data_IF_643513427447
#
_entry.id   IF_643513427447
#
_cell.length_a   1.000
_cell.length_b   1.000
_cell.length_c   1.000
_cell.angle_alpha   90.00
_cell.angle_beta   90.00
_cell.angle_gamma   90.00
#
_symmetry.space_group_name_H-M   'P 1'
#
loop_
_entity.id
_entity.type
_entity.pdbx_description
1 polymer ?
#
# COMPACT_ATOMS: atom_id res chain seq x y z
N UNK A 1 -12.76 17.11 -41.80
CA UNK A 1 -11.58 17.71 -42.96
C UNK A 1 -10.32 16.78 -43.94
N UNK A 2 -10.10 16.34 -42.56
CA UNK A 2 -8.99 15.27 -42.49
C UNK A 2 -9.29 13.91 -43.57
N UNK A 3 -10.37 13.68 -43.68
CA UNK A 3 -10.90 12.37 -43.89
C UNK A 3 -10.60 12.12 -45.35
N UNK A 4 -10.45 13.23 -46.38
CA UNK A 4 -10.45 13.26 -47.87
C UNK A 4 -9.22 13.50 -47.98
N UNK A 5 -8.04 13.54 -47.18
CA UNK A 5 -7.03 13.40 -47.83
C UNK A 5 -6.31 12.65 -48.17
N UNK A 6 -5.12 12.35 -48.99
CA UNK A 6 -4.51 11.52 -49.27
C UNK A 6 -3.66 10.51 -48.40
N UNK A 7 -3.69 9.53 -48.26
CA UNK A 7 -2.86 8.76 -47.27
C UNK A 7 -1.57 9.37 -46.79
N UNK A 8 -0.77 9.70 -47.84
CA UNK A 8 1.21 10.22 -47.65
C UNK A 8 0.18 11.34 -46.57
N UNK A 9 -0.53 12.51 -46.79
CA UNK A 9 -0.43 13.91 -46.38
C UNK A 9 -0.94 13.43 -44.70
N UNK A 10 -1.87 12.48 -44.82
CA UNK A 10 -2.37 12.04 -43.27
C UNK A 10 -1.20 11.71 -42.30
N UNK A 11 -0.47 10.70 -42.97
CA UNK A 11 0.52 10.17 -42.28
C UNK A 11 1.69 11.25 -41.67
N UNK A 12 2.05 12.28 -42.82
CA UNK A 12 2.61 13.51 -42.35
C UNK A 12 2.29 14.54 -41.50
N UNK A 13 0.71 14.91 -41.22
CA UNK A 13 0.39 15.27 -40.59
C UNK A 13 -0.02 14.24 -39.48
N UNK A 14 0.01 13.42 -38.80
CA UNK A 14 0.29 12.93 -37.87
C UNK A 14 1.75 12.36 -37.40
N UNK A 15 2.75 12.41 -38.00
CA UNK A 15 4.16 12.21 -37.61
C UNK A 15 4.59 13.82 -37.35
N UNK A 16 3.84 14.79 -37.63
CA UNK A 16 3.99 16.11 -37.32
C UNK A 16 3.50 16.56 -35.64
N UNK A 17 2.39 15.99 -35.15
CA UNK A 17 2.03 15.94 -34.60
C UNK A 17 2.70 15.53 -33.54
N UNK A 18 2.68 14.28 -33.73
CA UNK A 18 3.96 13.42 -32.47
C UNK A 18 5.01 14.20 -32.29
N UNK A 19 5.53 14.89 -33.63
CA UNK A 19 7.14 15.55 -32.96
C UNK A 19 6.87 16.72 -32.15
N UNK A 20 5.35 17.30 -32.73
CA UNK A 20 5.54 18.47 -31.76
C UNK A 20 5.23 18.09 -30.01
N UNK A 21 4.47 17.19 -30.15
CA UNK A 21 4.40 16.40 -28.52
C UNK A 21 5.30 16.21 -27.46
N UNK A 22 6.39 16.03 -28.48
CA UNK A 22 8.16 16.16 -27.50
C UNK A 22 8.54 17.14 -27.35
N UNK A 23 8.00 18.46 -27.81
CA UNK A 23 9.20 19.28 -27.61
C UNK A 23 8.20 20.58 -26.43
N UNK A 24 7.28 19.73 -25.98
CA UNK A 24 6.15 20.51 -24.70
C UNK A 24 6.97 19.56 -23.70
N UNK A 25 8.08 18.60 -23.33
CA UNK A 25 8.68 18.38 -21.89
C UNK A 25 9.74 18.71 -21.57
N UNK A 26 10.38 19.47 -22.50
CA UNK A 26 11.38 19.79 -21.93
C UNK A 26 11.96 21.40 -21.64
N UNK A 27 10.55 22.37 -21.68
CA UNK A 27 10.97 23.50 -21.08
C UNK A 27 10.39 24.00 -19.53
N UNK A 28 9.61 22.55 -18.85
CA UNK A 28 8.95 22.69 -17.95
C UNK A 28 10.29 22.72 -16.63
N UNK A 29 11.28 21.85 -17.11
CA UNK A 29 12.73 21.36 -16.71
C UNK A 29 13.50 22.17 -16.18
N UNK A 30 13.71 23.50 -16.23
CA UNK A 30 14.61 24.46 -16.36
C UNK A 30 14.47 25.67 -15.69
N UNK A 31 12.84 25.62 -15.17
CA UNK A 31 12.57 27.20 -14.18
C UNK A 31 12.52 26.65 -12.59
N UNK A 32 12.63 24.99 -12.24
CA UNK A 32 12.34 25.13 -10.79
C UNK A 32 13.19 24.96 -9.94
N UNK A 33 14.96 25.88 -10.37
CA UNK A 33 15.92 25.82 -10.41
C UNK A 33 16.04 27.31 -9.29
N UNK A 34 15.18 28.13 -9.83
CA UNK A 34 15.70 29.72 -9.30
C UNK A 34 14.47 29.74 -8.29
N UNK A 35 13.40 29.31 -7.93
CA UNK A 35 12.32 29.86 -7.08
C UNK A 35 12.14 29.12 -5.86
N UNK A 36 12.65 28.49 -5.37
CA UNK A 36 13.05 27.28 -3.94
C UNK A 36 14.09 27.94 -3.25
N UNK A 37 14.12 28.76 -2.32
CA UNK A 37 15.37 28.95 -1.25
C UNK A 37 16.14 27.57 -0.71
N UNK A 38 17.11 27.12 -1.05
CA UNK A 38 17.77 26.02 -0.33
C UNK A 38 17.59 26.28 1.04
N UNK A 39 17.10 25.81 1.86
CA UNK A 39 17.35 25.51 3.39
C UNK A 39 16.03 24.98 3.93
N UNK A 40 16.04 23.46 3.59
CA UNK A 40 15.09 22.78 4.54
C UNK A 40 16.05 21.39 4.48
N UNK A 41 16.63 20.40 5.70
CA UNK A 41 17.14 19.77 5.76
C UNK A 41 15.91 18.44 6.09
N UNK A 42 15.91 17.85 5.09
CA UNK A 42 15.06 16.39 4.88
C UNK A 42 16.24 15.65 5.70
N UNK A 43 16.46 15.33 7.03
CA UNK A 43 17.37 14.27 7.32
C UNK A 43 17.14 12.80 6.42
N UNK A 44 18.01 12.36 5.62
CA UNK A 44 18.05 10.99 5.45
C UNK A 44 18.52 10.11 6.09
N UNK A 45 17.40 9.54 6.31
CA UNK A 45 17.83 8.21 7.34
C UNK A 45 17.89 6.77 6.54
N UNK A 46 18.07 6.21 5.25
CA UNK A 46 18.16 5.12 4.99
C UNK A 46 19.44 4.10 5.79
N UNK A 47 18.47 3.33 6.36
CA UNK A 47 18.63 2.15 6.98
C UNK A 47 17.91 0.79 7.24
N UNK A 48 17.68 -0.15 7.01
CA UNK A 48 16.69 -0.92 7.58
C UNK A 48 17.20 -1.15 9.23
N UNK A 49 15.60 -1.12 9.88
CA UNK A 49 15.65 -2.12 11.25
C UNK A 49 16.28 -3.06 11.49
N UNK A 50 17.55 -4.02 11.47
CA UNK A 50 17.83 -4.86 11.79
C UNK A 50 17.41 -5.19 13.76
N UNK A 51 16.62 -6.16 13.75
CA UNK A 51 16.36 -6.44 14.82
C UNK A 51 17.69 -6.52 15.87
N UNK A 52 17.08 -6.25 17.21
CA UNK A 52 18.48 -6.36 17.93
C UNK A 52 17.35 -6.67 19.50
N UNK A 53 17.65 -8.77 19.46
CA UNK A 53 17.60 -9.09 20.98
C UNK A 53 18.12 -8.49 22.10
N UNK A 54 17.42 -8.12 23.17
CA UNK A 54 17.84 -7.98 24.47
C UNK A 54 18.08 -9.22 25.51
N UNK A 55 19.56 -9.27 25.57
CA UNK A 55 19.72 -10.32 26.11
C UNK A 55 20.71 -9.66 26.98
N UNK A 56 20.60 -8.93 28.63
CA UNK A 56 21.46 -8.89 29.54
C UNK A 56 22.56 -9.26 29.69
N UNK A 57 23.76 -8.57 29.63
CA UNK A 57 25.13 -8.65 30.83
C UNK A 57 24.71 -7.78 31.72
N UNK A 58 24.98 -8.34 33.36
CA UNK A 58 26.34 -9.02 33.62
C UNK A 58 26.46 -9.34 35.39
N UNK A 59 26.84 -9.88 35.87
CA UNK A 59 27.56 -10.20 36.44
C UNK A 59 28.30 -11.81 36.83
N UNK A 60 29.24 -11.19 37.66
CA UNK A 60 30.59 -12.11 37.62
C UNK A 60 30.60 -13.40 37.98
N UNK A 61 32.55 -14.00 37.97
CA UNK A 61 33.05 -14.87 38.39
C UNK A 61 32.46 -16.50 38.99
N UNK A 62 33.29 -17.20 38.43
CA UNK A 62 34.71 -17.91 38.77
C UNK A 62 35.13 -18.95 38.65
N UNK A 63 36.11 -19.52 37.37
CA UNK A 63 37.19 -20.68 37.98
C UNK A 63 36.60 -21.92 38.26
N UNK A 64 37.58 -23.44 37.66
CA UNK A 64 38.24 -23.65 36.95
C UNK A 64 38.13 -24.91 36.78
N UNK A 65 38.05 -25.93 35.08
CA UNK A 65 39.10 -27.11 35.33
C UNK A 65 38.67 -27.65 34.23
N UNK A 66 40.36 -28.49 33.58
CA UNK A 66 40.04 -29.20 32.44
C UNK A 66 39.74 -30.59 32.01
N UNK A 67 39.58 -31.08 31.38
CA UNK A 67 39.89 -32.22 30.59
C UNK A 67 39.61 -32.79 29.29
N UNK A 68 40.24 -33.12 29.01
CA UNK A 68 40.70 -33.55 27.17
C UNK A 68 39.70 -35.04 27.48
N UNK A 69 38.98 -35.37 26.03
CA UNK A 69 39.57 -36.18 24.82
C UNK A 69 38.45 -36.81 24.32
N UNK A 70 38.99 -37.53 23.00
CA UNK A 70 38.19 -38.42 22.27
C UNK A 70 36.67 -38.26 21.38
N UNK A 71 37.15 -38.50 20.00
CA UNK A 71 36.04 -39.09 18.84
C UNK A 71 35.45 -39.72 19.19
N UNK A 72 34.15 -40.05 18.49
CA UNK A 72 33.93 -41.04 17.44
C UNK A 72 32.99 -40.81 16.14
N UNK A 73 32.72 -41.22 15.34
CA UNK A 73 32.32 -41.05 14.19
C UNK A 73 31.36 -42.64 14.01
N UNK A 74 29.98 -42.61 13.36
CA UNK A 74 29.70 -43.84 13.09
C UNK A 74 28.28 -42.81 11.83
N UNK A 75 28.49 -43.22 10.42
CA UNK A 75 27.42 -42.95 9.41
C UNK A 75 26.48 -44.07 9.56
N UNK A 76 25.29 -43.70 9.29
CA UNK A 76 24.09 -44.84 8.66
C UNK A 76 23.65 -43.79 7.32
N UNK A 77 24.15 -44.65 6.30
CA UNK A 77 23.08 -44.33 4.85
C UNK A 77 21.91 -45.51 5.05
N UNK A 78 20.32 -44.62 4.38
CA UNK A 78 19.99 -45.58 3.80
C UNK A 78 18.82 -44.77 3.02
N UNK A 79 19.36 -45.39 1.46
CA UNK A 79 18.89 -44.60 0.43
C UNK A 79 16.80 -45.03 0.11
N UNK A 80 16.31 -44.37 -0.46
CA UNK A 80 14.80 -44.25 -1.15
C UNK A 80 14.56 -43.31 -2.29
N UNK A 81 14.37 -43.45 -3.41
CA UNK A 81 14.19 -42.52 -4.56
C UNK A 81 12.66 -42.35 -4.03
N UNK A 82 12.02 -41.15 -4.59
CA UNK A 82 10.98 -41.00 -5.94
C UNK A 82 10.77 -39.64 -6.56
N UNK A 83 10.91 -39.57 -7.63
CA UNK A 83 10.13 -38.53 -8.38
C UNK A 83 10.36 -36.81 -8.13
N UNK A 84 11.20 -36.54 -9.03
CA UNK A 84 10.98 -35.40 -9.76
C UNK A 84 9.53 -34.86 -9.93
N UNK A 85 9.00 -33.50 -9.40
CA UNK A 85 7.86 -33.21 -9.66
C UNK A 85 8.63 -31.42 -10.32
N UNK A 86 8.17 -31.69 -10.77
CA UNK A 86 8.37 -30.01 -12.19
C UNK A 86 7.42 -28.68 -11.17
N UNK A 87 8.35 -28.34 -10.82
CA UNK A 87 7.99 -26.51 -10.67
C UNK A 87 7.51 -25.84 -11.52
N UNK A 88 5.75 -25.62 -11.68
CA UNK A 88 5.22 -24.54 -12.12
C UNK A 88 5.93 -23.63 -12.91
N UNK A 89 6.66 -23.13 -13.81
CA UNK A 89 7.07 -21.74 -14.45
C UNK A 89 5.80 -20.24 -13.91
N UNK A 90 6.72 -19.89 -12.96
CA UNK A 90 5.90 -18.43 -13.16
C UNK A 90 6.95 -17.39 -13.54
N UNK A 91 6.73 -17.61 -14.85
CA UNK A 91 6.99 -16.46 -15.75
C UNK A 91 5.70 -15.69 -15.56
N UNK A 92 5.68 -14.24 -14.90
CA UNK A 92 4.99 -12.60 -15.77
C UNK A 92 4.92 -11.85 -14.14
N UNK A 93 5.62 -10.59 -14.54
CA UNK A 93 5.97 -9.38 -13.49
C UNK A 93 5.95 -10.09 -12.21
N UNK A 94 6.79 -10.22 -11.39
CA UNK A 94 7.03 -9.98 -9.83
C UNK A 94 6.54 -8.46 -9.52
N UNK A 95 6.10 -7.89 -9.56
CA UNK A 95 5.24 -6.66 -8.89
C UNK A 95 5.98 -6.31 -6.92
N UNK A 96 6.81 -5.48 -7.17
CA UNK A 96 7.57 -6.03 -5.92
C UNK A 96 6.13 -5.76 -4.60
N UNK A 97 6.08 -6.82 -4.12
CA UNK A 97 5.41 -7.50 -3.43
C UNK A 97 5.94 -7.52 -1.77
N UNK A 98 5.28 -7.21 -0.78
CA UNK A 98 5.90 -7.42 0.74
C UNK A 98 4.68 -8.08 1.60
N UNK A 99 5.29 -8.85 2.27
CA UNK A 99 4.66 -9.96 3.31
C UNK A 99 4.96 -9.90 4.66
N UNK A 100 3.61 -9.74 5.12
CA UNK A 100 4.04 -9.52 7.25
C UNK A 100 3.60 -10.34 7.65
N UNK A 101 3.52 -11.45 8.61
CA UNK A 101 3.33 -12.10 9.95
C UNK A 101 2.80 -11.60 10.89
N UNK A 102 1.15 -11.61 11.07
CA UNK A 102 1.15 -10.20 12.38
C UNK A 102 1.59 -10.92 13.67
N UNK A 103 1.54 -10.42 14.79
CA UNK A 103 2.68 -11.42 15.77
C UNK A 103 4.07 -12.30 16.08
N UNK A 104 4.71 -11.79 14.46
CA UNK A 104 5.82 -11.84 14.21
C UNK A 104 6.36 -10.73 13.86
N UNK A 105 6.19 -10.48 12.72
CA UNK A 105 6.96 -9.34 11.52
C UNK A 105 6.81 -7.81 12.00
N UNK A 106 4.86 -7.51 12.82
CA UNK A 106 4.44 -6.71 12.66
C UNK A 106 3.68 -6.52 14.26
N UNK A 107 3.11 -5.93 14.71
CA UNK A 107 1.92 -5.62 16.16
C UNK A 107 0.25 -6.20 15.33
N UNK A 108 -0.40 -6.63 15.87
CA UNK A 108 -2.09 -6.85 15.60
C UNK A 108 -2.25 -4.99 16.16
N UNK A 109 -2.92 -4.67 15.23
CA UNK A 109 -3.28 -3.82 15.36
C UNK A 109 -4.32 -2.60 13.90
N UNK A 110 -4.81 -1.36 14.08
CA UNK A 110 -4.71 -1.10 12.94
C UNK A 110 -3.44 -0.17 12.20
N UNK A 111 -3.37 -0.28 10.99
CA UNK A 111 -2.80 0.41 9.71
C UNK A 111 -3.66 1.08 8.89
N UNK A 112 -2.65 2.16 8.97
CA UNK A 112 -3.15 2.95 7.24
C UNK A 112 -2.23 2.34 6.07
N UNK A 113 -2.65 1.80 5.08
CA UNK A 113 -1.62 1.58 4.02
C UNK A 113 -1.90 2.52 2.92
N UNK A 114 -0.93 2.81 2.33
CA UNK A 114 -0.43 3.78 1.32
C UNK A 114 0.19 3.83 -0.42
N UNK A 115 -0.95 4.00 -0.87
CA UNK A 115 -0.08 3.52 -2.27
C UNK A 115 1.25 4.08 -2.79
N UNK A 116 1.89 3.66 -3.62
CA UNK A 116 3.05 4.28 -3.94
C UNK A 116 3.11 4.53 -5.23
N UNK A 117 1.57 5.09 -5.70
CA UNK A 117 1.03 5.82 -6.96
C UNK A 117 -0.33 5.69 -6.17
N UNK A 118 -1.19 6.16 -7.83
CA UNK A 118 -2.73 6.25 -8.11
C UNK A 118 -3.21 4.92 -6.97
N UNK A 119 -2.74 3.87 -7.08
CA UNK A 119 -3.33 2.47 -6.88
C UNK A 119 -2.54 1.56 -5.48
N UNK A 120 -2.95 0.61 -5.19
CA UNK A 120 -2.47 0.19 -4.23
C UNK A 120 -3.15 -1.29 -4.37
N UNK A 121 -2.81 -2.75 -3.71
CA UNK A 121 -3.53 -3.62 -3.64
C UNK A 121 -2.54 -4.59 -2.18
N UNK A 122 -3.81 -4.92 -1.55
CA UNK A 122 -3.22 -5.41 -0.32
C UNK A 122 -4.13 -6.54 -0.28
N UNK A 123 -3.81 -7.46 0.92
CA UNK A 123 -4.17 -8.87 0.82
C UNK A 123 -4.21 -9.29 2.36
N UNK A 124 -5.10 -10.00 2.81
CA UNK A 124 -4.86 -10.17 4.43
C UNK A 124 -5.41 -12.26 4.33
N UNK A 125 -4.30 -12.92 4.54
CA UNK A 125 -4.80 -14.41 4.50
C UNK A 125 -4.81 -14.62 5.97
N UNK A 126 -5.39 -15.83 6.47
CA UNK A 126 -5.26 -16.55 7.61
C UNK A 126 -5.26 -17.55 7.63
N UNK A 127 -5.12 -18.87 8.65
CA UNK A 127 -5.84 -20.22 8.57
C UNK A 127 -6.72 -20.80 8.12
N UNK A 128 -8.17 -19.92 8.05
CA UNK A 128 -9.39 -20.00 7.48
C UNK A 128 -10.06 -19.93 5.96
N UNK A 129 -9.00 -18.44 5.70
CA UNK A 129 -9.12 -17.99 4.64
C UNK A 129 -7.37 -17.73 4.14
N UNK A 130 -7.28 -19.08 3.46
CA UNK A 130 -5.48 -18.89 2.60
C UNK A 130 -5.47 -18.63 1.32
N UNK A 131 -6.79 -18.37 0.77
CA UNK A 131 -6.58 -18.15 -0.63
C UNK A 131 -7.14 -16.63 -0.83
N UNK A 132 -7.49 -15.35 0.12
CA UNK A 132 -7.79 -14.55 0.14
C UNK A 132 -7.89 -13.69 -1.05
N UNK A 133 -8.42 -12.96 -1.22
CA UNK A 133 -8.50 -12.24 -2.61
C UNK A 133 -7.86 -10.99 -2.55
N UNK A 134 -7.17 -10.53 -3.76
CA UNK A 134 -6.38 -9.40 -3.26
C UNK A 134 -7.26 -7.99 -3.45
N UNK A 135 -7.17 -7.27 -2.73
CA UNK A 135 -8.47 -5.73 -2.44
C UNK A 135 -7.15 -4.73 -3.20
N UNK A 136 -8.48 -3.93 -4.56
CA UNK A 136 -7.61 -2.89 -4.51
C UNK A 136 -7.81 -1.67 -3.70
N UNK A 137 -7.13 -0.64 -3.56
CA UNK A 137 -7.16 1.35 -3.27
C UNK A 137 -6.68 2.27 -3.53
N UNK A 138 -7.22 3.18 -3.54
CA UNK A 138 -6.62 4.51 -4.28
C UNK A 138 -5.89 4.93 -3.09
N UNK A 139 -5.29 5.91 -3.16
CA UNK A 139 -4.35 6.91 -2.78
C UNK A 139 -3.92 5.96 -1.15
N UNK A 140 -4.73 5.73 -0.02
CA UNK A 140 -4.87 5.17 1.15
C UNK A 140 -6.39 4.21 1.17
N UNK A 141 -5.82 3.59 2.66
CA UNK A 141 -6.99 2.45 3.19
C UNK A 141 -6.52 2.25 4.55
N UNK A 142 -7.53 2.24 5.31
CA UNK A 142 -7.27 1.23 6.84
C UNK A 142 -7.44 -0.10 6.72
N UNK A 143 -6.70 -0.49 7.31
CA UNK A 143 -7.00 -1.96 7.78
C UNK A 143 -6.48 -2.55 9.22
N UNK A 144 -7.20 -3.58 9.48
CA UNK A 144 -7.12 -4.09 11.36
C UNK A 144 -6.89 -5.38 10.69
N UNK A 145 -5.58 -5.40 11.27
CA UNK A 145 -5.17 -6.60 11.56
C UNK A 145 -4.82 -7.87 12.67
N UNK A 146 -4.92 -8.81 12.87
CA UNK A 146 -5.29 -9.81 14.06
C UNK A 146 -3.91 -10.58 14.44
N UNK A 147 -3.10 -11.19 15.50
CA UNK A 147 -2.71 -12.14 15.65
C UNK A 147 -2.69 -13.19 14.69
N UNK A 148 -1.48 -14.18 13.59
CA UNK A 148 -1.72 -15.11 12.89
C UNK A 148 -2.45 -15.11 11.36
N UNK A 149 -2.28 -13.60 10.78
CA UNK A 149 -2.67 -13.16 9.76
C UNK A 149 -1.44 -12.97 9.01
N UNK A 150 -1.64 -12.88 7.67
CA UNK A 150 -0.56 -12.48 6.79
C UNK A 150 -0.84 -11.23 6.44
N UNK A 151 -0.70 -10.00 6.09
CA UNK A 151 -0.52 -8.81 5.73
C UNK A 151 0.36 -9.03 4.11
N UNK A 152 0.20 -9.01 3.28
CA UNK A 152 0.51 -9.03 1.96
C UNK A 152 0.28 -7.43 1.20
N UNK A 153 1.64 -6.62 0.70
CA UNK A 153 0.78 -5.31 0.31
C UNK A 153 2.09 -5.08 -0.77
N UNK A 154 1.45 -4.81 -2.00
CA UNK A 154 1.98 -4.77 -3.08
C UNK A 154 1.69 -3.17 -3.57
N UNK A 155 2.65 -2.59 -4.60
CA UNK A 155 2.72 -0.90 -4.83
C UNK A 155 2.10 -0.25 -3.49
N UNK A 156 2.34 -0.66 -2.29
CA UNK A 156 2.09 -0.27 -1.50
C UNK A 156 3.07 -0.19 -0.23
N UNK A 157 3.01 0.77 0.53
CA UNK A 157 3.25 0.98 1.84
C UNK A 157 2.30 1.02 3.23
N UNK A 158 3.33 1.02 4.78
CA UNK A 158 2.18 1.43 5.18
C UNK A 158 2.86 1.91 7.01
N UNK A 159 1.97 2.57 7.61
CA UNK A 159 2.51 3.18 9.05
C UNK A 159 0.86 2.81 9.89
N UNK A 160 1.37 2.27 11.14
CA UNK A 160 0.85 1.77 12.58
C UNK A 160 -0.10 3.17 12.70
N UNK A 161 -1.42 2.84 13.18
CA UNK A 161 -2.37 3.97 13.63
C UNK A 161 -1.50 4.97 14.74
N UNK A 162 -0.69 4.21 15.61
CA UNK A 162 -0.02 5.31 16.48
C UNK A 162 0.49 6.41 16.39
N UNK A 163 1.42 5.76 15.14
CA UNK A 163 2.51 7.27 14.34
C UNK A 163 1.28 7.44 13.07
N UNK A 164 0.43 7.82 12.52
CA UNK A 164 -0.09 8.39 12.07
C UNK A 164 -0.38 9.91 12.48
N UNK A 165 -0.42 10.72 11.25
CA UNK A 165 -0.88 12.49 11.46
C UNK A 165 -2.31 11.79 10.19
N UNK A 166 -3.47 12.95 10.97
CA UNK A 166 -4.58 13.25 10.46
C UNK A 166 -5.07 13.49 8.94
N UNK A 167 -5.34 13.12 8.14
CA UNK A 167 -5.34 14.02 6.47
C UNK A 167 -5.19 15.59 6.78
N UNK A 168 -4.70 16.38 5.91
CA UNK A 168 -4.77 17.78 6.00
C UNK A 168 -4.40 18.49 4.45
N UNK A 169 -4.67 17.27 3.89
CA UNK A 169 -4.93 18.36 2.40
C UNK A 169 -6.12 19.21 2.57
N UNK A 170 -6.47 20.11 1.72
CA UNK A 170 -7.61 20.92 1.49
C UNK A 170 -8.98 20.49 1.13
N UNK A 171 -8.41 19.88 -0.20
CA UNK A 171 -9.65 19.01 -1.05
C UNK A 171 -9.40 16.99 -0.19
N UNK A 172 -10.89 16.83 -0.49
CA UNK A 172 -10.62 15.12 -0.21
C UNK A 172 -10.82 14.39 -1.31
N UNK A 173 -9.33 13.39 -1.45
CA UNK A 173 -8.76 12.84 -2.92
C UNK A 173 -9.81 11.02 -2.14
N UNK A 174 -9.57 10.99 -3.80
CA UNK A 174 -10.04 8.95 -3.41
C UNK A 174 -9.42 8.07 -2.32
N UNK A 175 -10.25 7.81 -1.40
CA UNK A 175 -9.41 6.65 -0.71
C UNK A 175 -10.54 6.89 0.22
N UNK A 176 -10.12 6.11 1.92
CA UNK A 176 -10.65 5.69 2.62
C UNK A 176 -9.87 6.56 4.09
N UNK A 177 -10.60 7.38 4.79
CA UNK A 177 -10.62 8.14 5.55
C UNK A 177 -11.55 7.62 6.97
N UNK A 178 -10.73 7.66 8.23
CA UNK A 178 -11.27 7.58 9.40
C UNK A 178 -11.95 8.67 10.20
N UNK A 179 -12.97 8.72 9.87
CA UNK A 179 -14.34 9.86 10.91
C UNK A 179 -14.12 10.42 12.24
N UNK A 180 -13.73 11.35 12.49
CA UNK A 180 -13.23 11.99 13.84
C UNK A 180 -11.65 12.08 13.92
N UNK A 181 -11.14 11.30 13.24
CA UNK A 181 -9.55 11.30 12.83
C UNK A 181 -8.91 12.28 11.49
N UNK A 182 -9.11 11.64 10.32
CA UNK A 182 -8.53 12.17 9.32
C UNK A 182 -10.00 12.93 8.26
N UNK A 183 -11.31 13.14 9.09
CA UNK A 183 -12.19 14.03 8.68
C UNK A 183 -13.25 13.81 9.94
N UNK A 184 -13.78 15.19 10.22
CA UNK A 184 -14.80 15.35 10.95
C UNK A 184 -15.81 14.84 11.26
N UNK A 185 -16.53 13.68 12.18
CA UNK A 185 -18.21 13.45 12.29
C UNK A 185 -19.04 14.62 11.88
N UNK A 186 -20.00 14.87 11.00
CA UNK A 186 -20.99 15.45 10.15
C UNK A 186 -21.80 15.13 9.16
N UNK A 187 -22.11 16.31 8.14
CA UNK A 187 -23.02 16.09 6.99
C UNK A 187 -22.11 16.59 6.39
N UNK A 188 -22.01 16.05 4.95
CA UNK A 188 -21.16 16.94 3.88
C UNK A 188 -21.84 16.40 2.38
N UNK A 189 -21.62 17.39 1.58
CA UNK A 189 -21.91 17.75 0.37
C UNK A 189 -21.00 17.01 -0.17
N UNK A 190 -21.65 15.73 -1.33
CA UNK A 190 -20.93 14.94 -2.22
C UNK A 190 -21.79 15.27 -3.61
N UNK A 191 -20.64 15.28 -4.95
CA UNK A 191 -21.00 15.24 -6.09
C UNK A 191 -20.01 14.17 -6.77
N UNK A 192 -20.22 13.42 -8.12
CA UNK A 192 -19.86 12.85 -8.69
C UNK A 192 -18.52 13.81 -9.57
N UNK A 193 -17.41 13.40 -9.11
CA UNK A 193 -16.31 13.86 -10.41
C UNK A 193 -16.43 14.08 -11.88
N UNK A 194 -16.71 12.73 -12.39
CA UNK A 194 -17.13 12.45 -13.62
C UNK A 194 -18.19 10.93 -13.52
N UNK A 195 -18.85 10.98 -14.33
CA UNK A 195 -20.02 9.66 -14.21
C UNK A 195 -20.34 9.19 -13.27
N UNK A 196 -19.88 8.17 -12.65
CA UNK A 196 -20.95 7.55 -11.61
C UNK A 196 -19.32 7.70 -10.51
N UNK A 197 -19.78 8.33 -9.48
CA UNK A 197 -18.93 7.89 -8.30
C UNK A 197 -19.86 7.08 -7.00
N UNK A 198 -18.66 6.66 -6.13
CA UNK A 198 -18.85 5.56 -5.24
C UNK A 198 -18.46 6.06 -3.11
N UNK A 199 -19.59 5.48 -2.52
CA UNK A 199 -19.49 5.51 -1.36
C UNK A 199 -19.52 4.41 -0.75
N UNK A 200 -18.82 3.95 -0.11
CA UNK A 200 -19.01 2.82 1.19
C UNK A 200 -18.65 3.37 2.62
N UNK A 201 -19.39 3.08 3.35
CA UNK A 201 -19.46 3.38 5.34
C UNK A 201 -18.89 2.32 5.64
N UNK A 202 -18.28 1.80 6.86
CA UNK A 202 -17.86 0.47 7.34
C UNK A 202 -17.95 1.21 8.72
N UNK A 203 -18.46 0.78 9.98
CA UNK A 203 -18.51 1.10 11.07
C UNK A 203 -17.42 0.29 12.20
N UNK A 204 -16.78 -0.67 11.22
CA UNK A 204 -15.53 -1.83 11.77
C UNK A 204 -14.90 -2.22 10.64
N UNK A 205 -13.77 -1.87 10.92
CA UNK A 205 -12.77 -2.57 9.57
C UNK A 205 -12.46 -4.39 9.32
N UNK A 206 -13.48 -4.92 10.63
CA UNK A 206 -13.04 -6.09 11.25
C UNK A 206 -14.08 -7.15 9.90
N UNK A 207 -15.41 -6.41 9.50
CA UNK A 207 -16.09 -6.71 8.41
C UNK A 207 -15.58 -7.04 6.99
N UNK A 208 -15.86 -7.79 6.12
CA UNK A 208 -15.69 -7.04 4.65
C UNK A 208 -16.02 -6.58 4.01
N UNK A 209 -17.61 -6.59 4.45
CA UNK A 209 -18.78 -5.78 3.73
C UNK A 209 -19.14 -4.61 4.45
N UNK A 210 -19.11 -3.55 3.58
CA UNK A 210 -19.64 -2.29 3.98
C UNK A 210 -21.17 -2.32 4.91
N UNK A 211 -20.97 -1.57 5.60
CA UNK A 211 -22.53 -1.26 6.34
C UNK A 211 -23.25 -0.24 5.40
N UNK A 212 -22.76 0.56 4.54
CA UNK A 212 -23.85 1.39 3.53
C UNK A 212 -22.51 1.31 2.44
N UNK A 213 -23.34 0.94 1.00
CA UNK A 213 -22.79 1.22 -0.30
C UNK A 213 -23.62 2.54 -1.02
N UNK A 214 -23.40 3.21 -1.92
CA UNK A 214 -23.90 4.39 -2.57
C UNK A 214 -23.23 4.90 -3.55
N UNK A 215 -23.64 4.84 -4.93
CA UNK A 215 -23.15 5.46 -6.13
C UNK A 215 -23.90 6.61 -6.18
N UNK A 216 -23.12 7.38 -6.85
CA UNK A 216 -23.21 9.16 -6.74
C UNK A 216 -23.54 8.97 -8.13
N UNK A 217 -24.61 9.64 -8.44
CA UNK A 217 -24.81 10.06 -10.27
C UNK A 217 -25.03 11.67 -10.25
N UNK A 218 -25.53 11.77 -9.38
CA UNK A 218 -25.72 13.53 -9.07
C UNK A 218 -25.92 13.81 -7.74
N UNK A 219 -25.57 15.21 -7.28
CA UNK A 219 -25.19 15.79 -5.89
C UNK A 219 -26.05 15.34 -5.01
N UNK A 220 -25.48 14.70 -3.78
CA UNK A 220 -26.35 14.13 -2.85
C UNK A 220 -25.82 14.90 -1.50
N UNK A 221 -26.63 14.17 -0.39
CA UNK A 221 -25.77 14.64 1.38
C UNK A 221 -25.42 12.91 1.70
N UNK A 222 -24.30 12.92 2.31
CA UNK A 222 -24.29 12.20 3.58
C UNK A 222 -23.80 12.94 5.25
N UNK A 223 -24.48 11.50 5.97
CA UNK A 223 -24.53 11.74 6.66
C UNK A 223 -23.12 10.78 7.96
N UNK A 224 -21.81 11.23 8.55
CA UNK A 224 -21.14 10.42 9.14
C UNK A 224 -20.83 10.76 10.63
N UNK A 225 -20.49 9.68 11.01
CA UNK A 225 -20.36 9.77 12.77
C UNK A 225 -19.15 9.24 13.00
N UNK A 226 -18.60 9.84 14.17
CA UNK A 226 -17.25 9.21 14.82
C UNK A 226 -17.13 8.28 14.67
N UNK A 227 -15.63 7.28 14.64
CA UNK A 227 -15.05 5.87 14.50
C UNK A 227 -15.51 5.26 13.24
N UNK A 228 -16.50 6.16 12.59
CA UNK A 228 -17.12 5.29 11.28
C UNK A 228 -15.11 5.43 9.95
N UNK A 229 -15.17 4.50 8.96
CA UNK A 229 -14.47 5.10 7.90
C UNK A 229 -15.23 5.33 6.45
N UNK A 230 -14.96 6.04 5.89
CA UNK A 230 -15.50 6.14 4.91
C UNK A 230 -14.81 5.83 3.40
N UNK A 231 -15.11 5.11 2.45
CA UNK A 231 -14.19 5.09 1.16
C UNK A 231 -14.93 5.99 -0.01
N UNK A 232 -13.97 6.85 -0.39
CA UNK A 232 -14.19 7.69 -1.05
C UNK A 232 -13.82 7.67 -2.78
N UNK A 233 -14.90 6.99 -3.59
CA UNK A 233 -13.94 7.25 -5.09
C UNK A 233 -14.58 7.64 -6.21
N UNK A 234 -13.87 8.28 -6.84
CA UNK A 234 -14.36 9.52 -8.18
C UNK A 234 -15.78 10.68 -7.55
N UNK A 235 -16.07 11.01 -6.40
CA UNK A 235 -16.57 11.97 -6.12
C UNK A 235 -15.67 13.02 -5.74
N UNK A 236 -15.85 14.53 -5.31
CA UNK A 236 -15.99 15.52 -4.55
C UNK A 236 -16.99 15.66 -3.37
N UNK A 237 -15.88 15.83 -2.16
CA UNK A 237 -16.48 15.86 -0.75
C UNK A 237 -16.41 17.20 -0.48
N UNK A 238 -17.33 17.73 0.46
CA UNK A 238 -17.76 19.10 0.76
C UNK A 238 -18.37 19.33 2.06
N UNK A 239 -18.12 20.50 2.99
CA UNK A 239 -19.00 20.34 4.23
C UNK A 239 -20.21 21.52 3.73
#
# INVERSE_FOLDING_TARGET
MFSKLHLQTKILIVSMFLLLSSMGGLILSVTINTVFPKNVAIAENKSPIQGKNPISEKAEKKQEDMKEDKQEEIQKDMDKDVEKDKAPDKSEDEKDSVSYVVGKDIQKGIYKIFATGDMGTYKIADKKNPDASDIMFFNFAYVSLKNGQTLTLTSSTMVSEANLTPYSDKDYVDGQYKVGYDIKAGTYKIKPLSGVGKIEIHSNLSKSEPDVIKYVEAPTTIKLKNKQYITITNVEMSR
#
